data_IF_015950467516
#
_entry.id   IF_015950467516
#
_cell.length_a   1.000
_cell.length_b   1.000
_cell.length_c   1.000
_cell.angle_alpha   90.00
_cell.angle_beta   90.00
_cell.angle_gamma   90.00
#
_symmetry.space_group_name_H-M   'P 1'
#
loop_
_entity.id
_entity.type
_entity.pdbx_description
1 polymer ?
#
# COMPACT_ATOMS: atom_id res chain seq x y z
N UNK A 1 6.01 14.63 12.19
CA UNK A 1 5.02 13.24 11.97
C UNK A 1 5.99 12.51 12.45
N UNK A 2 5.13 11.57 13.21
CA UNK A 2 5.95 10.09 13.76
C UNK A 2 6.07 9.10 12.73
N UNK A 3 7.41 8.51 12.70
CA UNK A 3 7.35 7.52 11.44
C UNK A 3 6.30 6.17 11.67
N UNK A 4 5.80 5.97 12.85
CA UNK A 4 4.77 5.03 13.01
C UNK A 4 3.49 5.62 12.86
N UNK A 5 3.02 6.68 12.32
CA UNK A 5 2.33 7.20 11.92
C UNK A 5 2.32 7.54 10.21
N UNK A 6 2.99 7.82 9.78
CA UNK A 6 3.71 7.39 8.34
C UNK A 6 3.01 6.37 7.75
N UNK A 7 3.78 5.72 8.39
CA UNK A 7 3.45 4.17 7.69
C UNK A 7 1.73 4.10 7.92
N UNK A 8 1.14 3.85 8.92
CA UNK A 8 -0.87 4.20 8.94
C UNK A 8 -1.10 4.85 8.08
N UNK A 9 -0.28 6.31 7.33
CA UNK A 9 -1.06 6.74 6.35
C UNK A 9 -0.69 6.61 5.31
N UNK A 10 0.52 5.96 4.62
CA UNK A 10 0.73 4.84 3.34
C UNK A 10 -0.41 3.67 3.22
N UNK A 11 -0.65 3.11 4.36
CA UNK A 11 -1.86 1.87 4.58
C UNK A 11 -3.06 2.65 3.91
N UNK A 12 -3.42 3.71 4.57
CA UNK A 12 -5.04 4.16 4.34
C UNK A 12 -4.48 4.77 2.70
N UNK A 13 -3.57 5.77 2.25
CA UNK A 13 -3.09 5.56 0.91
C UNK A 13 -3.04 4.84 0.10
N UNK A 14 -2.55 3.45 -0.01
CA UNK A 14 -2.50 2.76 -0.80
C UNK A 14 -4.01 1.97 -0.85
N UNK A 15 -4.85 1.94 -0.05
CA UNK A 15 -6.35 1.64 0.03
C UNK A 15 -7.20 2.55 -0.56
N UNK A 16 -7.23 3.98 -0.74
CA UNK A 16 -7.66 4.95 -1.43
C UNK A 16 -7.37 4.49 -2.58
N UNK A 17 -5.76 4.41 -3.50
CA UNK A 17 -5.19 3.96 -4.31
C UNK A 17 -6.01 2.74 -5.27
N UNK A 18 -6.29 2.22 -4.38
CA UNK A 18 -6.93 0.92 -4.86
C UNK A 18 -8.31 1.17 -4.98
N UNK A 19 -9.19 1.87 -4.30
CA UNK A 19 -10.52 2.14 -4.67
C UNK A 19 -10.53 3.13 -5.61
N UNK A 20 -9.73 4.45 -6.06
CA UNK A 20 -9.63 5.11 -6.82
C UNK A 20 -9.28 4.22 -8.22
N UNK A 21 -9.06 2.86 -8.40
CA UNK A 21 -8.46 1.94 -9.81
C UNK A 21 -9.58 1.14 -9.83
N UNK A 22 -10.27 1.00 -9.03
CA UNK A 22 -11.31 0.22 -8.96
C UNK A 22 -10.12 -1.67 -8.84
N UNK A 23 -9.66 -1.48 -7.55
CA UNK A 23 -9.15 -2.72 -7.60
C UNK A 23 -8.64 -3.15 -6.21
N UNK A 24 -9.37 -4.57 -6.51
CA UNK A 24 -9.12 -5.26 -4.95
C UNK A 24 -8.10 -5.69 -4.94
N UNK A 25 -8.01 -6.26 -3.34
CA UNK A 25 -6.87 -6.68 -2.44
C UNK A 25 -6.18 -7.83 -3.48
N UNK A 26 -7.60 -8.62 -3.86
CA UNK A 26 -6.94 -9.91 -4.69
C UNK A 26 -6.77 -9.62 -6.22
N UNK A 27 -7.26 -8.71 -6.35
CA UNK A 27 -6.66 -8.28 -8.15
C UNK A 27 -5.25 -7.88 -7.66
N UNK A 28 -4.53 -6.83 -6.39
CA UNK A 28 -3.54 -6.71 -6.91
C UNK A 28 -2.30 -7.74 -6.30
N UNK A 29 -2.73 -8.96 -5.92
CA UNK A 29 -2.49 -9.86 -5.25
C UNK A 29 -2.08 -10.98 -6.83
N UNK A 30 -2.55 -11.06 -7.30
CA UNK A 30 -2.98 -11.51 -8.68
C UNK A 30 -1.90 -11.11 -9.98
N UNK A 31 -2.37 -9.52 -9.73
CA UNK A 31 -0.84 -8.78 -10.58
C UNK A 31 0.01 -8.78 -10.06
N UNK A 32 0.88 -9.01 -9.08
CA UNK A 32 1.86 -9.29 -8.14
C UNK A 32 2.19 -10.42 -8.83
N UNK A 33 1.62 -11.88 -8.91
CA UNK A 33 1.84 -12.96 -8.64
C UNK A 33 2.39 -13.64 -7.23
N UNK A 34 1.56 -12.82 -6.32
CA UNK A 34 1.86 -13.55 -4.90
C UNK A 34 0.10 -13.75 -4.28
N UNK A 35 0.53 -14.59 -3.07
CA UNK A 35 -0.86 -14.86 -2.46
C UNK A 35 -1.30 -13.94 -2.11
N UNK A 36 -2.20 -13.74 -1.65
CA UNK A 36 -3.60 -12.26 -0.92
C UNK A 36 -3.55 -12.39 0.52
N UNK A 37 -2.81 -13.43 1.19
CA UNK A 37 -2.24 -13.80 2.40
C UNK A 37 -0.90 -12.43 2.91
N UNK A 38 0.06 -12.33 1.42
CA UNK A 38 1.08 -11.31 1.35
C UNK A 38 0.69 -9.88 1.64
N UNK A 39 -0.27 -9.92 1.06
CA UNK A 39 -1.09 -8.50 0.78
C UNK A 39 -1.65 -7.59 2.09
N UNK A 40 -2.01 -8.93 2.51
CA UNK A 40 -3.10 -8.69 4.22
C UNK A 40 -1.97 -8.30 5.09
N UNK A 41 -0.78 -9.50 5.09
CA UNK A 41 0.40 -9.02 6.04
C UNK A 41 0.78 -7.77 6.18
N UNK A 42 1.01 -7.72 4.67
CA UNK A 42 1.89 -6.31 4.56
C UNK A 42 1.06 -5.40 4.91
N UNK A 43 -0.18 -4.99 4.64
CA UNK A 43 -1.01 -4.22 5.16
C UNK A 43 -1.61 -3.94 6.59
N UNK A 44 -1.63 -4.97 7.25
CA UNK A 44 -0.85 -5.74 9.02
C UNK A 44 0.25 -4.39 9.09
N UNK A 45 1.37 -4.43 8.97
CA UNK A 45 2.43 -4.38 9.39
C UNK A 45 1.87 -2.61 9.05
N UNK A 46 1.89 -2.06 8.21
CA UNK A 46 1.45 -0.41 8.25
C UNK A 46 0.57 -0.07 8.91
N UNK A 47 -0.71 -0.55 8.71
CA UNK A 47 -1.32 -0.32 10.00
C UNK A 47 -1.00 -0.33 11.34
N UNK A 48 -0.67 -1.00 11.61
CA UNK A 48 0.38 -1.57 13.70
C UNK A 48 1.49 -0.32 13.33
N UNK A 49 1.67 0.75 12.02
CA UNK A 49 2.87 1.42 11.99
C UNK A 49 3.89 1.00 11.75
N UNK A 50 4.56 -0.67 11.39
CA UNK A 50 5.13 -0.92 11.17
C UNK A 50 5.95 -0.80 9.77
N UNK A 51 7.37 -0.83 9.41
CA UNK A 51 7.98 -0.31 8.37
C UNK A 51 7.56 -1.56 7.18
N UNK A 52 7.48 -1.31 6.20
CA UNK A 52 7.59 -2.21 5.05
C UNK A 52 8.87 -1.98 4.09
N UNK A 53 9.21 -2.73 2.71
CA UNK A 53 10.55 -2.47 2.70
C UNK A 53 10.10 -1.52 1.06
N UNK A 54 10.48 -0.67 1.21
CA UNK A 54 10.74 0.64 -0.20
C UNK A 54 10.00 -0.09 -1.77
N UNK A 55 10.78 -1.07 -1.53
CA UNK A 55 10.58 -2.26 -2.68
C UNK A 55 9.48 -2.54 -3.18
N UNK A 56 8.90 -3.26 -2.18
CA UNK A 56 7.58 -3.36 -2.40
C UNK A 56 6.93 -2.83 -2.20
N UNK A 57 6.54 -1.17 -1.87
CA UNK A 57 5.95 -0.15 -1.74
C UNK A 57 5.63 0.42 -3.47
N UNK A 58 6.96 0.28 -4.09
CA UNK A 58 7.30 1.11 -5.57
C UNK A 58 6.66 -0.13 -6.53
N UNK A 59 6.96 -1.29 -6.15
CA UNK A 59 5.93 -2.28 -6.93
C UNK A 59 4.99 -2.33 -6.78
N UNK A 60 3.85 -2.14 -5.45
CA UNK A 60 2.53 -1.66 -5.58
C UNK A 60 1.87 -0.62 -6.11
N UNK A 61 3.03 0.53 -6.38
CA UNK A 61 2.06 1.81 -7.21
C UNK A 61 2.53 1.29 -8.87
N UNK A 62 3.40 0.91 -9.38
CA UNK A 62 3.49 0.60 -10.59
C UNK A 62 2.28 -0.48 -10.98
N UNK A 63 1.95 -1.24 -10.25
CA UNK A 63 0.81 -2.33 -10.28
C UNK A 63 -0.58 -1.49 -10.27
N UNK A 64 -0.86 -0.65 -8.94
CA UNK A 64 -1.83 -0.29 -9.29
C UNK A 64 -1.93 0.98 -10.19
N UNK A 65 -0.62 1.86 -10.92
CA UNK A 65 -0.82 2.94 -12.01
C UNK A 65 -1.27 3.62 -11.20
N UNK A 66 -0.16 4.37 -10.04
CA UNK A 66 -0.06 5.34 -9.41
C UNK A 66 1.36 5.78 -9.04
N UNK A 67 1.80 7.25 -8.82
CA UNK A 67 3.13 7.49 -8.32
C UNK A 67 3.33 6.82 -7.18
N UNK A 68 4.54 6.46 -6.44
CA UNK A 68 4.59 6.07 -5.30
C UNK A 68 4.67 7.46 -4.10
N UNK A 69 5.19 8.15 -4.55
CA UNK A 69 4.74 9.39 -4.28
C UNK A 69 3.37 9.80 -3.24
N UNK A 70 2.29 8.99 -4.05
CA UNK A 70 1.17 9.17 -3.69
C UNK A 70 0.43 8.19 -2.34
N UNK A 71 1.54 7.71 -1.83
CA UNK A 71 1.47 6.68 -0.86
C UNK A 71 1.91 7.74 0.32
N UNK A 72 3.16 8.52 0.29
CA UNK A 72 3.06 9.34 1.36
C UNK A 72 2.54 10.46 1.43
N UNK A 73 1.76 10.67 0.87
CA UNK A 73 1.22 12.59 0.93
C UNK A 73 -0.08 12.59 1.74
N UNK A 74 0.23 13.10 2.64
CA UNK A 74 -0.95 13.52 3.90
C UNK A 74 -2.26 14.36 2.62
N UNK A 75 -2.68 12.96 2.56
CA UNK A 75 -4.28 13.79 2.36
C UNK A 75 -5.20 14.37 3.14
N UNK A 76 -5.28 15.91 2.77
CA UNK A 76 -6.04 17.08 3.66
C UNK A 76 -7.08 16.39 3.66
#
# INVERSE_FOLDING_TARGET
MKLEEMNKIIAKNIEKSLIDKDMSKTDLARKLDIQEKSVSFIFRKLKNGKNVNNATLCKWADVIGVDVGDFFCNLT
#
